data_IF_024594120014
#
_entry.id   IF_024594120014
#
_cell.length_a   1.000
_cell.length_b   1.000
_cell.length_c   1.000
_cell.angle_alpha   90.00
_cell.angle_beta   90.00
_cell.angle_gamma   90.00
#
_symmetry.space_group_name_H-M   'P 1'
#
loop_
_entity.id
_entity.type
_entity.pdbx_description
1 polymer ?
#
# COMPACT_ATOMS: atom_id res chain seq x y z
N UNK A 1 0.36 5.58 21.55
CA UNK A 1 1.47 5.28 20.25
C UNK A 1 2.84 4.37 20.61
N UNK A 2 2.87 3.70 19.83
CA UNK A 2 4.38 3.10 20.21
C UNK A 2 5.68 4.04 19.32
N UNK A 3 6.17 4.73 20.01
CA UNK A 3 7.04 5.64 19.27
C UNK A 3 8.60 5.09 19.50
N UNK A 4 8.87 3.98 18.51
CA UNK A 4 10.24 3.28 18.76
C UNK A 4 10.94 5.00 17.74
N UNK A 5 11.98 5.38 18.48
CA UNK A 5 12.90 6.17 17.87
C UNK A 5 13.61 5.92 16.90
N UNK A 6 13.25 5.54 15.72
CA UNK A 6 13.92 4.83 14.60
C UNK A 6 14.61 5.90 13.79
N UNK A 7 14.12 7.36 14.00
CA UNK A 7 14.49 8.65 12.85
C UNK A 7 16.28 8.95 13.21
N UNK A 8 16.46 8.68 14.41
CA UNK A 8 18.20 8.77 14.73
C UNK A 8 18.87 7.10 14.13
N UNK A 9 18.08 6.32 13.29
CA UNK A 9 19.32 5.37 12.85
C UNK A 9 19.85 6.50 11.58
N UNK A 10 21.10 6.19 11.92
CA UNK A 10 21.70 6.31 10.58
C UNK A 10 21.42 5.12 8.85
N UNK A 11 20.65 5.18 7.98
CA UNK A 11 20.50 4.19 7.43
C UNK A 11 19.18 4.72 6.71
N UNK A 12 18.41 3.80 5.62
CA UNK A 12 17.44 3.66 4.79
C UNK A 12 17.59 4.27 3.56
N UNK A 13 16.85 3.94 2.69
CA UNK A 13 16.85 4.87 1.68
C UNK A 13 16.24 6.23 1.31
N UNK A 14 17.24 6.44 0.39
CA UNK A 14 17.04 8.19 0.01
C UNK A 14 15.83 8.84 -0.83
N UNK A 15 14.37 8.90 -0.38
CA UNK A 15 13.35 9.75 -0.93
C UNK A 15 13.29 10.87 -0.79
N UNK A 16 13.04 11.92 -1.94
CA UNK A 16 13.22 13.23 -2.40
C UNK A 16 14.40 14.09 -1.23
N UNK A 17 15.31 13.52 -1.36
CA UNK A 17 16.51 14.13 -0.53
C UNK A 17 16.46 14.01 1.07
N UNK A 18 15.97 12.94 1.19
CA UNK A 18 15.49 12.63 2.78
C UNK A 18 15.79 11.12 2.92
N UNK A 19 16.41 10.23 4.23
CA UNK A 19 16.60 9.21 4.69
C UNK A 19 15.24 8.78 4.94
N UNK A 20 14.46 8.04 4.47
CA UNK A 20 13.64 7.20 5.22
C UNK A 20 13.80 5.63 5.50
N UNK A 21 13.96 5.00 6.45
CA UNK A 21 14.43 3.79 7.17
C UNK A 21 12.98 3.40 7.36
N UNK A 22 11.69 3.50 7.81
CA UNK A 22 10.40 3.43 8.23
C UNK A 22 9.55 4.00 7.90
N UNK A 23 8.05 3.16 7.39
CA UNK A 23 6.85 3.86 7.53
C UNK A 23 5.73 3.36 7.88
N UNK A 24 5.21 4.09 9.29
CA UNK A 24 4.20 3.35 10.52
C UNK A 24 2.72 3.74 9.89
N UNK A 25 1.93 2.84 10.22
CA UNK A 25 0.81 3.04 9.80
C UNK A 25 -0.16 2.41 11.02
N UNK A 26 -0.95 2.60 11.97
CA UNK A 26 -1.38 2.58 13.19
C UNK A 26 -0.04 1.74 14.10
N UNK A 27 -0.54 0.04 13.77
CA UNK A 27 0.15 -1.08 14.13
C UNK A 27 0.93 -2.19 12.90
N UNK A 28 0.79 -0.93 11.84
CA UNK A 28 1.82 -1.94 10.82
C UNK A 28 3.08 -0.86 10.34
N UNK A 29 4.25 -2.15 10.14
CA UNK A 29 5.51 -0.72 10.24
C UNK A 29 6.05 -1.88 9.02
N UNK A 30 6.28 -0.57 7.85
CA UNK A 30 7.19 -0.92 7.09
C UNK A 30 8.60 -0.77 7.13
N UNK A 31 9.60 -1.61 7.52
CA UNK A 31 11.16 -0.94 7.48
C UNK A 31 11.52 -0.95 5.68
N UNK A 32 12.44 0.09 5.30
CA UNK A 32 13.73 -0.05 4.27
C UNK A 32 14.93 0.59 4.45
N UNK A 33 15.64 -0.59 3.84
CA UNK A 33 16.78 -0.70 3.95
C UNK A 33 17.66 -1.28 2.47
N UNK A 34 18.50 -0.16 2.35
CA UNK A 34 19.86 -0.79 0.88
C UNK A 34 20.53 -2.08 1.17
N UNK A 35 20.68 -2.01 2.39
CA UNK A 35 21.39 -3.52 2.81
C UNK A 35 20.60 -4.46 3.60
N UNK A 36 20.78 -5.90 3.07
CA UNK A 36 19.80 -6.95 4.43
C UNK A 36 20.53 -6.67 5.74
N UNK A 37 22.21 -6.69 6.10
CA UNK A 37 22.84 -6.02 7.48
C UNK A 37 22.16 -5.30 7.96
N UNK A 38 21.69 -3.75 7.25
CA UNK A 38 21.08 -3.01 7.88
C UNK A 38 19.74 -3.28 8.30
N UNK A 39 18.77 -4.10 7.23
CA UNK A 39 17.26 -4.18 7.50
C UNK A 39 17.57 -5.01 8.78
N UNK A 40 18.10 -6.22 8.83
CA UNK A 40 18.24 -7.11 10.28
C UNK A 40 19.07 -5.51 11.38
N UNK A 41 19.90 -5.02 11.14
CA UNK A 41 19.60 -4.27 12.42
C UNK A 41 18.45 -3.59 12.93
N UNK A 42 18.31 -2.86 12.11
CA UNK A 42 16.26 -2.24 11.89
C UNK A 42 15.64 -2.92 12.43
N UNK A 43 15.60 -4.69 12.05
CA UNK A 43 14.15 -5.44 12.61
C UNK A 43 14.67 -5.68 13.94
N UNK A 44 15.81 -5.94 14.48
CA UNK A 44 16.41 -6.15 15.88
C UNK A 44 15.58 -5.00 16.71
N UNK A 45 16.42 -3.98 16.50
CA UNK A 45 15.79 -2.71 17.24
C UNK A 45 14.32 -2.36 17.32
N UNK A 46 13.49 -2.80 16.11
CA UNK A 46 12.24 -2.60 16.23
C UNK A 46 11.51 -3.26 17.15
N UNK A 47 12.38 -4.52 17.13
CA UNK A 47 11.93 -5.84 18.14
C UNK A 47 11.98 -5.80 19.79
N UNK A 48 13.42 -5.03 19.96
CA UNK A 48 13.85 -4.61 21.26
C UNK A 48 12.52 -3.42 21.90
N UNK A 49 12.45 -2.26 21.06
CA UNK A 49 11.89 -1.50 21.45
C UNK A 49 10.27 -1.67 21.28
N UNK A 50 9.78 -2.49 20.79
CA UNK A 50 8.64 -3.53 20.83
C UNK A 50 8.42 -4.17 22.11
N UNK A 51 9.23 -5.23 22.51
CA UNK A 51 9.13 -5.78 23.98
C UNK A 51 9.07 -4.92 25.37
N UNK A 52 10.13 -3.79 25.06
CA UNK A 52 9.76 -2.55 26.03
C UNK A 52 8.60 -1.95 26.42
N UNK A 53 7.23 -2.20 25.12
CA UNK A 53 6.32 -1.33 25.05
C UNK A 53 5.21 -2.77 25.49
N UNK A 54 5.69 -3.62 25.80
CA UNK A 54 5.14 -5.15 25.72
C UNK A 54 4.29 -5.47 24.54
N UNK A 55 4.31 -4.99 23.24
CA UNK A 55 4.25 -5.50 22.51
C UNK A 55 5.01 -6.94 21.77
N UNK A 56 4.50 -7.41 20.95
CA UNK A 56 5.10 -8.38 20.24
C UNK A 56 4.98 -8.70 18.64
N UNK A 57 6.11 -8.79 17.73
CA UNK A 57 6.14 -8.87 16.62
C UNK A 57 5.49 -10.39 16.11
N UNK A 58 4.57 -10.28 15.12
CA UNK A 58 3.76 -11.34 14.72
C UNK A 58 5.42 -11.60 13.43
N UNK A 59 6.09 -12.56 13.66
CA UNK A 59 6.66 -12.77 12.63
C UNK A 59 6.27 -14.21 11.24
N UNK A 60 4.40 -14.22 11.40
CA UNK A 60 3.83 -15.09 10.51
C UNK A 60 3.62 -13.61 9.25
N UNK A 61 3.13 -12.58 10.43
CA UNK A 61 2.51 -11.78 8.85
C UNK A 61 4.35 -10.83 8.79
N UNK A 62 5.19 -10.71 9.29
CA UNK A 62 6.31 -10.24 8.77
C UNK A 62 6.94 -10.58 7.41
N UNK A 63 7.01 -10.04 6.50
CA UNK A 63 7.16 -10.50 5.20
C UNK A 63 8.67 -9.53 4.67
N UNK A 64 9.60 -9.91 3.70
CA UNK A 64 10.82 -9.70 3.49
C UNK A 64 10.14 -9.33 1.73
N UNK A 65 10.27 -7.74 0.84
CA UNK A 65 10.09 -7.80 -0.39
C UNK A 65 11.72 -7.37 -0.77
N UNK A 66 12.52 -7.71 -1.86
CA UNK A 66 13.27 -7.65 -2.41
C UNK A 66 13.35 -6.71 -3.67
N UNK A 67 13.44 -5.52 -3.93
CA UNK A 67 13.07 -4.80 -4.84
C UNK A 67 14.12 -5.12 -5.96
N UNK A 68 15.47 -5.73 -5.90
CA UNK A 68 16.52 -6.04 -6.80
C UNK A 68 16.64 -7.45 -7.18
N UNK A 69 16.78 -8.14 -8.13
CA UNK A 69 16.76 -9.73 -8.04
C UNK A 69 18.26 -10.32 -7.82
N UNK A 70 18.94 -9.33 -7.59
CA UNK A 70 20.36 -10.13 -7.33
C UNK A 70 20.48 -9.84 -6.39
N UNK A 71 20.31 -9.98 -5.33
CA UNK A 71 20.65 -10.15 -3.56
C UNK A 71 19.85 -11.16 -2.97
N UNK A 72 19.44 -11.91 -3.72
CA UNK A 72 18.36 -13.14 -3.27
C UNK A 72 20.12 -14.25 -2.49
N UNK A 73 20.41 -13.54 -1.03
CA UNK A 73 20.99 -14.85 -0.53
C UNK A 73 19.78 -15.55 0.33
N UNK A 74 19.88 -17.04 -0.09
CA UNK A 74 18.87 -17.81 1.20
C UNK A 74 19.49 -17.91 2.06
N UNK A 75 18.48 -17.24 2.78
CA UNK A 75 18.75 -16.99 4.15
C UNK A 75 17.62 -17.68 4.83
N UNK A 76 18.31 -18.67 5.61
CA UNK A 76 17.61 -19.62 6.83
C UNK A 76 16.87 -18.78 7.80
N UNK A 77 16.37 -17.85 7.57
CA UNK A 77 15.53 -17.06 8.85
C UNK A 77 13.66 -17.36 8.80
N UNK A 78 13.64 -17.29 9.77
CA UNK A 78 12.12 -17.95 10.22
C UNK A 78 10.98 -16.51 8.95
N UNK A 79 11.77 -15.66 8.55
CA UNK A 79 10.68 -14.54 7.46
C UNK A 79 10.57 -14.68 6.24
N UNK A 80 9.01 -15.00 5.74
CA UNK A 80 8.86 -15.02 4.42
C UNK A 80 9.99 -13.69 3.78
N UNK A 81 10.45 -14.39 2.33
CA UNK A 81 10.43 -13.46 1.06
C UNK A 81 9.35 -13.88 0.34
N UNK A 82 8.77 -12.38 -0.32
CA UNK A 82 7.97 -12.41 -0.95
C UNK A 82 7.95 -11.42 -2.25
N UNK A 83 6.98 -11.47 -3.46
CA UNK A 83 7.48 -10.98 -4.94
C UNK A 83 6.27 -9.50 -4.57
N UNK A 84 5.47 -9.91 -3.97
CA UNK A 84 4.46 -8.79 -3.37
C UNK A 84 3.68 -8.92 -1.86
N UNK A 85 3.23 -8.00 -1.47
CA UNK A 85 2.75 -7.25 -0.28
C UNK A 85 1.32 -6.71 -0.49
N UNK A 86 0.72 -6.62 0.33
CA UNK A 86 -0.11 -5.71 0.86
C UNK A 86 0.06 -4.80 2.39
N UNK A 87 0.49 -3.66 2.05
CA UNK A 87 0.76 -2.44 2.84
C UNK A 87 -0.98 -1.57 2.68
N UNK A 88 -1.76 -1.30 3.66
CA UNK A 88 -2.86 -0.78 3.87
C UNK A 88 -3.37 -0.46 3.00
N UNK A 89 -4.00 -2.09 2.44
CA UNK A 89 -4.67 -1.86 1.45
C UNK A 89 -4.40 -2.12 -0.07
N UNK A 90 -3.25 -1.45 -0.55
CA UNK A 90 -2.62 -1.85 -1.63
C UNK A 90 -1.98 -2.84 -1.79
N UNK A 91 -1.90 -3.60 -2.79
CA UNK A 91 -0.71 -4.02 -3.37
C UNK A 91 0.33 -3.53 -3.54
N UNK A 92 1.46 -3.58 -3.05
CA UNK A 92 3.05 -3.52 -3.41
C UNK A 92 3.75 -4.67 -4.17
N UNK A 93 3.88 -4.16 -5.14
CA UNK A 93 5.11 -5.54 -6.12
C UNK A 93 6.17 -4.41 -6.06
N UNK A 94 7.47 -5.88 -6.28
CA UNK A 94 8.59 -5.72 -6.57
C UNK A 94 9.17 -4.71 -7.71
N UNK A 95 8.69 -4.76 -8.70
CA UNK A 95 8.55 -4.22 -9.67
C UNK A 95 7.55 -2.98 -10.29
N UNK A 96 7.64 -2.58 -9.14
CA UNK A 96 6.26 -1.21 -9.07
C UNK A 96 5.36 -1.43 -10.36
N UNK A 97 4.89 -2.41 -10.87
CA UNK A 97 3.77 -2.48 -11.60
C UNK A 97 2.19 -2.38 -11.05
N UNK A 98 1.49 -1.05 -10.90
CA UNK A 98 0.25 -1.24 -10.50
C UNK A 98 -1.28 -1.39 -11.60
N UNK A 99 -0.68 -1.69 -12.22
CA UNK A 99 -1.77 -1.59 -13.35
C UNK A 99 -3.24 -2.69 -13.12
N UNK A 100 -2.49 -4.00 -12.44
CA UNK A 100 -3.26 -4.79 -11.66
C UNK A 100 -4.31 -4.42 -10.74
N UNK A 101 -3.97 -3.73 -10.22
CA UNK A 101 -4.37 -2.92 -8.84
C UNK A 101 -5.26 -2.00 -9.32
N UNK A 102 -4.59 -0.86 -10.13
CA UNK A 102 -5.93 0.03 -10.91
C UNK A 102 -7.03 -1.13 -11.04
N UNK A 103 -6.75 -2.53 -12.14
CA UNK A 103 -7.67 -2.87 -12.80
C UNK A 103 -8.68 -3.28 -11.72
N UNK A 104 -8.24 -4.03 -10.73
CA UNK A 104 -9.42 -4.19 -9.43
C UNK A 104 -9.88 -3.13 -8.89
N UNK A 105 -9.60 -1.57 -9.06
CA UNK A 105 -10.08 -1.04 -8.11
C UNK A 105 -10.91 -0.46 -9.44
N UNK A 106 -10.70 -0.39 -10.61
CA UNK A 106 -11.88 -0.34 -11.77
C UNK A 106 -13.02 -1.41 -11.39
N UNK A 107 -12.92 -2.40 -11.36
CA UNK A 107 -13.37 -3.63 -10.99
C UNK A 107 -14.67 -3.24 -9.91
N UNK A 108 -13.78 -3.00 -8.76
CA UNK A 108 -14.92 -2.70 -7.34
C UNK A 108 -15.93 -1.68 -7.69
N UNK A 109 -14.92 -0.62 -8.34
CA UNK A 109 -16.07 0.34 -8.92
C UNK A 109 -17.55 0.11 -9.60
N UNK A 110 -17.22 -0.63 -10.82
CA UNK A 110 -18.32 -1.20 -11.64
C UNK A 110 -19.26 -2.06 -10.47
N UNK A 111 -18.80 -2.76 -9.53
CA UNK A 111 -19.51 -3.30 -8.70
C UNK A 111 -20.17 -2.45 -8.26
N UNK A 112 -19.72 -1.38 -7.57
CA UNK A 112 -20.45 -0.55 -6.49
C UNK A 112 -21.48 0.32 -7.81
N UNK A 113 -21.34 0.25 -8.39
CA UNK A 113 -22.03 0.93 -9.72
C UNK A 113 -23.48 0.11 -9.65
N UNK A 114 -23.02 -1.12 -10.27
CA UNK A 114 -24.07 -1.89 -10.13
C UNK A 114 -25.25 -2.17 -8.87
N UNK A 115 -24.27 -1.90 -7.38
CA UNK A 115 -25.29 -1.71 -6.51
C UNK A 115 -26.32 -0.62 -6.03
N UNK A 116 -25.51 0.43 -6.80
CA UNK A 116 -26.52 1.74 -6.47
C UNK A 116 -27.36 1.29 -8.23
N UNK A 117 -28.12 1.02 -9.20
CA UNK A 117 -28.17 0.85 -10.29
C UNK A 117 -29.50 1.54 -10.10
N UNK A 118 -30.38 0.42 -8.69
CA UNK A 118 -31.75 1.14 -8.54
C UNK A 118 -32.41 2.01 -8.40
N UNK A 119 -31.21 2.88 -7.95
CA UNK A 119 -31.00 3.70 -7.14
C UNK A 119 -31.19 4.99 -8.94
N UNK A 120 -30.06 4.58 -9.01
CA UNK A 120 -29.71 5.36 -10.46
C UNK A 120 -30.72 5.32 -11.79
N UNK A 121 -32.06 4.20 -12.06
CA UNK A 121 -32.43 3.71 -12.17
C UNK A 121 -34.02 4.68 -12.22
N UNK A 122 -33.98 5.10 -10.81
CA UNK A 122 -35.42 6.10 -10.64
C UNK A 122 -35.33 7.46 -11.13
N UNK A 123 -36.73 8.12 -11.89
CA UNK A 123 -36.69 8.99 -12.30
C UNK A 123 -37.21 9.99 -11.08
N UNK A 124 -37.93 10.14 -10.27
CA UNK A 124 -37.70 11.29 -9.38
C UNK A 124 -36.02 11.58 -8.40
N UNK A 125 -35.17 10.82 -8.90
CA UNK A 125 -34.27 11.41 -8.57
C UNK A 125 -33.19 12.25 -9.81
N UNK A 126 -33.10 13.75 -9.54
CA UNK A 126 -32.83 14.53 -10.47
C UNK A 126 -31.29 13.85 -10.65
N UNK A 127 -30.97 14.21 -11.86
CA UNK A 127 -29.48 14.06 -12.22
C UNK A 127 -28.82 14.59 -11.25
N UNK A 128 -28.58 15.66 -11.12
CA UNK A 128 -27.50 16.28 -9.77
C UNK A 128 -27.32 15.39 -8.97
N UNK A 129 -28.56 15.16 -8.19
CA UNK A 129 -28.65 14.15 -7.23
C UNK A 129 -27.38 12.72 -7.86
N UNK A 130 -28.08 12.11 -8.63
CA UNK A 130 -27.24 11.03 -9.12
C UNK A 130 -26.38 11.19 -9.60
N UNK A 131 -25.58 12.02 -10.10
CA UNK A 131 -23.84 12.56 -9.94
C UNK A 131 -23.16 12.88 -8.82
N UNK A 132 -23.77 13.51 -7.54
CA UNK A 132 -23.49 13.35 -6.62
C UNK A 132 -23.28 12.51 -5.74
N UNK A 133 -24.17 11.58 -5.68
CA UNK A 133 -23.70 10.08 -5.36
C UNK A 133 -22.73 9.65 -5.69
N UNK A 134 -22.51 9.15 -6.92
CA UNK A 134 -21.88 8.68 -8.09
C UNK A 134 -20.19 9.00 -7.35
N UNK A 135 -20.16 10.46 -7.47
CA UNK A 135 -18.54 11.21 -6.64
C UNK A 135 -18.72 11.12 -5.38
N UNK A 136 -19.42 11.09 -4.78
CA UNK A 136 -18.86 10.35 -2.61
C UNK A 136 -19.20 9.07 -2.72
N UNK A 137 -19.97 8.28 -3.42
CA UNK A 137 -19.68 7.11 -2.77
C UNK A 137 -18.74 5.90 -4.34
N UNK A 138 -18.78 5.73 -5.11
CA UNK A 138 -17.98 5.29 -5.87
C UNK A 138 -16.96 6.19 -6.17
N UNK A 139 -16.10 6.89 -6.59
CA UNK A 139 -15.21 7.53 -6.73
C UNK A 139 -14.53 7.46 -5.94
N UNK A 140 -14.64 7.37 -4.58
CA UNK A 140 -13.70 6.87 -3.28
C UNK A 140 -12.95 5.35 -3.01
N UNK A 141 -13.88 4.85 -3.58
CA UNK A 141 -13.54 3.52 -4.20
C UNK A 141 -12.56 2.86 -5.47
N UNK A 142 -12.38 4.07 -6.39
CA UNK A 142 -11.28 3.95 -7.43
C UNK A 142 -10.13 4.19 -6.62
N UNK A 143 -10.41 5.58 -6.51
CA UNK A 143 -8.95 6.30 -6.39
C UNK A 143 -8.23 6.38 -4.74
N UNK A 144 -9.39 5.10 -4.11
CA UNK A 144 -8.59 4.63 -2.74
C UNK A 144 -6.52 3.84 -3.29
N UNK A 145 -6.52 4.96 -2.29
CA UNK A 145 -4.61 4.70 -2.15
C UNK A 145 -4.14 4.65 -3.51
N UNK A 146 -5.02 5.55 -4.62
CA UNK A 146 -4.09 5.70 -6.16
C UNK A 146 -3.11 6.80 -6.12
N UNK A 147 -2.64 7.84 -4.65
CA UNK A 147 -1.82 8.16 -4.29
C UNK A 147 0.00 7.66 -4.79
N UNK A 148 -0.36 6.24 -4.37
CA UNK A 148 1.02 5.67 -4.32
C UNK A 148 1.23 4.94 -5.51
N UNK A 149 0.50 5.37 -6.55
CA UNK A 149 0.59 4.42 -7.69
C UNK A 149 1.56 5.41 -8.86
N UNK A 150 1.94 4.70 -9.51
CA UNK A 150 2.89 5.64 -10.79
C UNK A 150 1.88 4.55 -11.88
N UNK A 151 0.96 5.67 -12.57
CA UNK A 151 0.25 5.64 -13.54
C UNK A 151 0.79 5.93 -15.01
N UNK A 152 0.74 4.56 -15.32
CA UNK A 152 0.78 4.74 -17.03
C UNK A 152 0.04 5.70 -17.98
N UNK A 153 0.33 5.77 -19.10
CA UNK A 153 -0.78 6.77 -19.61
C UNK A 153 -1.89 6.37 -20.12
N UNK A 154 -2.10 4.91 -20.73
CA UNK A 154 -2.94 3.65 -20.53
C UNK A 154 -4.21 3.92 -19.69
N UNK A 155 -3.66 3.80 -18.40
CA UNK A 155 -4.52 3.47 -17.21
C UNK A 155 -4.85 4.76 -16.73
N UNK A 156 -4.28 6.09 -17.29
CA UNK A 156 -5.12 7.46 -16.91
C UNK A 156 -6.31 7.00 -17.71
N UNK A 157 -6.14 6.36 -19.14
CA UNK A 157 -7.51 6.77 -19.62
C UNK A 157 -8.35 6.19 -19.32
N UNK A 158 -7.93 4.54 -18.83
CA UNK A 158 -8.78 3.67 -18.40
C UNK A 158 -9.79 4.46 -17.51
N UNK A 159 -9.22 4.77 -16.24
CA UNK A 159 -9.74 5.86 -15.01
C UNK A 159 -10.43 7.07 -15.87
N UNK A 160 -10.51 7.78 -16.40
CA UNK A 160 -10.99 8.91 -17.16
C UNK A 160 -11.97 8.35 -17.92
N UNK A 161 -11.49 7.24 -18.72
CA UNK A 161 -13.18 6.82 -19.01
C UNK A 161 -14.17 6.31 -18.34
N UNK A 162 -14.07 6.34 -16.80
CA UNK A 162 -14.59 5.43 -15.80
C UNK A 162 -15.32 7.15 -15.48
N UNK A 163 -14.96 7.93 -15.61
CA UNK A 163 -15.26 9.74 -14.76
C UNK A 163 -16.60 9.97 -16.07
N UNK A 164 -16.37 9.35 -17.47
CA UNK A 164 -17.27 10.02 -18.40
C UNK A 164 -18.13 9.26 -18.01
#
# INVERSE_FOLDING_TARGET
>A
MWNANLDHLQGGVKIAKRNTNNLKYADDTTLMAESEEELKRLLTKVKEESEKSGLKLNTQKTQILHLVPSLYSKHGGKVETVTDFIFVGSKITADGDYSNEIKSHLLLGRKAMTILDRILKRRDITLLRKVHLVKTMIFPVIIYICQSWTIKKAEQLRIDAFKL
#
